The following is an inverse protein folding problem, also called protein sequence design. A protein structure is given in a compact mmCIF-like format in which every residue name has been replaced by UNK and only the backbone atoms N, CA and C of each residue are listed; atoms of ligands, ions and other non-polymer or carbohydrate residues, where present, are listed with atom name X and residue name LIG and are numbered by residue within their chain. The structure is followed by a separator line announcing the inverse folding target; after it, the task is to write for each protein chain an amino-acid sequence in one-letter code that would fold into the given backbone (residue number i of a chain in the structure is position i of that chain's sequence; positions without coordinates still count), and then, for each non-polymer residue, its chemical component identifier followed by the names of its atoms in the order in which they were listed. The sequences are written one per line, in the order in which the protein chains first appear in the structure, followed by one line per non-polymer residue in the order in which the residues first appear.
data_IF_926509186279
#
_entry.id   IF_926509186279
#
_cell.length_a   1.000
_cell.length_b   1.000
_cell.length_c   1.000
_cell.angle_alpha   90.00
_cell.angle_beta   90.00
_cell.angle_gamma   90.00
#
_symmetry.space_group_name_H-M   'P 1'
#
loop_
_entity.id
_entity.type
_entity.pdbx_description
1 polymer ?
#
# COMPACT_ATOMS: atom_id res chain seq x y z
N UNK A 1 4.87 18.85 6.29
CA UNK A 1 4.85 18.14 5.13
C UNK A 1 5.48 16.77 5.50
N UNK A 2 6.36 16.72 6.78
CA UNK A 2 7.31 15.74 7.18
C UNK A 2 6.13 14.46 7.08
N UNK A 3 4.92 14.70 8.14
CA UNK A 3 3.91 13.94 8.26
C UNK A 3 3.03 13.35 7.32
N UNK A 4 3.11 13.66 6.09
CA UNK A 4 2.39 13.52 4.86
C UNK A 4 3.26 12.37 4.35
N UNK A 5 4.50 12.74 4.05
CA UNK A 5 5.25 12.03 3.55
C UNK A 5 5.87 10.78 4.32
N UNK A 6 5.60 10.71 5.55
CA UNK A 6 5.54 9.32 6.24
C UNK A 6 4.90 8.46 6.25
N UNK A 7 3.10 9.02 6.54
CA UNK A 7 2.00 8.27 5.78
C UNK A 7 2.22 7.57 4.29
N UNK A 8 2.49 8.54 3.23
CA UNK A 8 2.55 8.39 1.84
C UNK A 8 3.97 6.70 2.05
N UNK A 9 4.38 6.71 2.61
CA UNK A 9 5.04 5.53 3.02
C UNK A 9 4.74 4.38 3.26
N UNK A 10 3.87 4.63 4.80
CA UNK A 10 3.26 3.32 5.42
C UNK A 10 2.49 2.82 4.34
N UNK A 11 1.60 3.63 3.42
CA UNK A 11 0.57 3.24 2.57
C UNK A 11 1.48 2.64 1.10
N UNK A 12 2.64 2.46 1.60
CA UNK A 12 3.64 1.83 0.34
C UNK A 12 2.97 2.43 -1.38
N UNK A 13 2.61 3.68 -1.42
CA UNK A 13 2.10 4.19 -2.52
C UNK A 13 2.89 3.48 -3.50
N UNK A 14 4.42 3.89 -3.72
CA UNK A 14 5.33 3.25 -4.84
C UNK A 14 4.53 1.64 -5.55
N UNK A 15 3.89 0.65 -4.71
CA UNK A 15 3.57 -0.33 -4.64
C UNK A 15 1.97 -0.47 -5.37
N UNK A 16 1.10 0.47 -5.76
CA UNK A 16 0.03 0.93 -6.10
C UNK A 16 -0.28 0.53 -7.20
N UNK A 17 1.01 0.10 -8.22
CA UNK A 17 1.57 -0.07 -9.55
C UNK A 17 1.50 -1.78 -9.44
N UNK A 18 1.05 -2.62 -8.41
CA UNK A 18 0.92 -4.29 -8.31
C UNK A 18 -1.18 -4.06 -8.26
N UNK A 19 -1.61 -3.08 -8.36
CA UNK A 19 -3.15 -3.13 -8.30
C UNK A 19 -3.89 -2.32 -9.04
N UNK A 20 -3.17 -0.75 -9.60
CA UNK A 20 -4.10 -0.35 -10.45
C UNK A 20 -4.05 -0.75 -11.96
N UNK A 21 -3.14 -1.09 -12.40
CA UNK A 21 -3.02 -2.04 -13.72
C UNK A 21 -3.84 -3.10 -13.54
N UNK A 22 -3.77 -3.76 -12.91
CA UNK A 22 -5.05 -4.97 -13.05
C UNK A 22 -6.25 -4.80 -13.26
N UNK A 23 -6.52 -3.68 -12.48
CA UNK A 23 -8.15 -3.13 -12.45
C UNK A 23 -8.28 -2.28 -13.95
N UNK A 24 -7.00 -0.96 -14.53
CA UNK A 24 -7.30 -1.35 -15.71
C UNK A 24 -7.47 -1.79 -16.83
N UNK A 25 -6.49 -3.18 -16.78
CA UNK A 25 -6.61 -4.53 -17.91
C UNK A 25 -8.34 -5.20 -17.62
N UNK A 26 -8.58 -5.05 -16.52
CA UNK A 26 -9.97 -5.91 -15.99
C UNK A 26 -11.04 -5.10 -16.87
N UNK A 27 -10.84 -3.98 -16.81
CA UNK A 27 -11.93 -3.07 -17.36
C UNK A 27 -11.74 -3.08 -18.90
N UNK A 28 -10.61 -2.72 -19.68
CA UNK A 28 -10.32 -3.26 -20.83
C UNK A 28 -10.46 -4.53 -21.16
N UNK A 29 -10.27 -5.84 -20.61
CA UNK A 29 -11.28 -6.90 -21.21
C UNK A 29 -12.61 -6.58 -21.41
N UNK A 30 -13.20 -6.53 -20.21
CA UNK A 30 -14.43 -6.86 -19.88
C UNK A 30 -15.10 -5.28 -21.25
N UNK A 31 -15.08 -4.10 -21.63
CA UNK A 31 -14.91 -3.56 -22.95
C UNK A 31 -14.75 -4.60 -24.19
N UNK A 32 -13.62 -5.19 -24.24
CA UNK A 32 -13.85 -6.00 -25.42
C UNK A 32 -14.46 -6.88 -25.81
N UNK A 33 -14.54 -7.77 -24.40
CA UNK A 33 -15.19 -9.06 -24.96
C UNK A 33 -16.72 -9.29 -24.85
N UNK A 34 -17.12 -8.04 -23.38
CA UNK A 34 -18.51 -8.03 -23.58
C UNK A 34 -19.25 -6.52 -23.79
N UNK A 35 -18.66 -5.56 -24.12
CA UNK A 35 -19.14 -4.00 -24.75
C UNK A 35 -18.99 -3.39 -23.98
N UNK A 36 -18.96 -4.42 -22.48
CA UNK A 36 -19.41 -3.07 -21.69
C UNK A 36 -18.34 -2.11 -20.78
N UNK A 37 -19.01 -0.66 -21.21
CA UNK A 37 -18.08 0.23 -20.61
C UNK A 37 -19.18 1.09 -19.65
N UNK A 38 -18.32 0.63 -18.02
CA UNK A 38 -19.40 1.15 -16.90
C UNK A 38 -18.32 2.18 -15.86
N UNK A 39 -18.09 2.85 -16.25
CA UNK A 39 -17.05 4.27 -15.83
C UNK A 39 -17.73 4.15 -14.09
N UNK A 40 -18.97 4.08 -13.28
CA UNK A 40 -19.21 3.95 -12.36
C UNK A 40 -18.56 2.41 -11.49
N UNK A 41 -18.32 1.36 -12.39
CA UNK A 41 -18.12 0.41 -11.71
C UNK A 41 -16.35 0.02 -11.99
N UNK A 42 -15.66 1.00 -12.97
CA UNK A 42 -13.85 1.45 -13.03
C UNK A 42 -13.89 2.28 -11.60
N UNK A 43 -14.42 3.16 -11.40
CA UNK A 43 -14.20 3.64 -10.28
C UNK A 43 -14.80 3.49 -8.97
N UNK A 44 -15.12 2.64 -8.94
CA UNK A 44 -15.90 1.63 -7.62
C UNK A 44 -14.63 0.60 -7.75
N UNK A 45 -14.05 -0.05 -8.46
CA UNK A 45 -13.14 -1.20 -8.69
C UNK A 45 -11.84 -0.49 -8.30
N UNK A 46 -11.45 0.88 -8.93
CA UNK A 46 -10.38 1.57 -8.40
C UNK A 46 -9.94 1.77 -7.17
N UNK A 47 -11.52 2.43 -6.70
CA UNK A 47 -11.52 2.81 -5.37
C UNK A 47 -11.18 1.50 -4.38
N UNK A 48 -11.63 0.58 -4.57
CA UNK A 48 -11.99 -1.09 -3.93
C UNK A 48 -10.31 -1.23 -4.07
N UNK A 49 -9.85 -1.35 -4.85
CA UNK A 49 -8.23 -1.79 -4.88
C UNK A 49 -7.50 -0.93 -4.12
N UNK A 50 -7.37 0.51 -4.30
CA UNK A 50 -6.46 1.63 -3.55
C UNK A 50 -7.03 1.49 -2.27
N UNK A 51 -8.18 1.35 -1.77
CA UNK A 51 -8.65 1.41 -0.14
C UNK A 51 -8.01 0.02 0.27
N UNK A 52 -8.42 -1.09 -0.35
CA UNK A 52 -7.62 -2.64 0.01
C UNK A 52 -6.15 -2.41 0.16
N UNK A 53 -5.56 -1.88 -0.54
CA UNK A 53 -3.92 -1.60 -0.37
C UNK A 53 -3.67 -0.84 0.36
N UNK A 54 -4.25 0.27 0.71
CA UNK A 54 -3.76 0.87 1.82
C UNK A 54 -3.97 0.64 3.67
N UNK A 55 -5.25 -0.46 3.45
CA UNK A 55 -5.56 -1.22 4.71
C UNK A 55 -4.62 -2.06 4.73
N UNK A 56 -3.92 -3.01 3.68
CA UNK A 56 -2.73 -4.14 3.53
C UNK A 56 -1.88 -3.78 4.33
N UNK A 57 -1.28 -2.35 3.80
CA UNK A 57 0.17 -2.32 4.17
C UNK A 57 -0.14 -1.51 5.23
N UNK A 58 -0.66 -0.74 5.54
CA UNK A 58 -0.99 -0.03 6.74
C UNK A 58 -1.05 -1.25 7.99
N UNK A 59 -1.91 -2.13 7.83
CA UNK A 59 -1.47 -3.29 9.31
C UNK A 59 -0.71 -4.08 8.98
N UNK A 60 0.27 -4.22 7.82
CA UNK A 60 1.28 -5.10 7.84
C UNK A 60 2.49 -4.64 8.14
N UNK A 61 2.39 -2.61 8.21
CA UNK A 61 3.38 -2.15 8.85
C UNK A 61 3.76 -2.04 10.53
N UNK A 62 2.38 -2.21 10.65
CA UNK A 62 1.60 -2.16 12.09
C UNK A 62 2.50 -3.52 12.56
N UNK A 63 1.89 -4.66 12.40
CA UNK A 63 2.29 -5.85 12.72
C UNK A 63 3.33 -6.77 12.45
N UNK A 64 4.05 -6.08 11.62
CA UNK A 64 5.80 -6.18 11.68
C UNK A 64 6.45 -5.76 12.14
N UNK A 65 6.25 -4.39 12.38
CA UNK A 65 7.09 -3.25 13.66
C UNK A 65 6.60 -4.50 14.87
N UNK A 66 5.38 -4.11 15.28
CA UNK A 66 5.26 -5.15 16.87
C UNK A 66 5.73 -6.28 16.97
N UNK A 67 5.99 -7.15 16.04
CA UNK A 67 6.51 -8.74 15.93
C UNK A 67 7.77 -8.52 16.30
N UNK A 68 8.44 -7.14 15.71
CA UNK A 68 10.07 -6.80 15.73
C UNK A 68 10.54 -7.32 14.27
N UNK A 69 9.69 -7.88 13.55
CA UNK A 69 10.39 -8.82 11.97
C UNK A 69 11.37 -7.60 11.39
N UNK A 70 10.45 -6.13 11.71
CA UNK A 70 11.17 -4.99 10.91
C UNK A 70 12.64 -4.75 11.23
N UNK A 71 12.92 -5.42 12.63
CA UNK A 71 14.48 -4.69 13.41
C UNK A 71 15.04 -5.66 12.96
N UNK A 72 15.00 -6.51 12.57
CA UNK A 72 15.73 -7.67 12.95
C UNK A 72 16.87 -7.82 11.84
N UNK A 73 16.61 -7.19 10.25
CA UNK A 73 17.10 -6.71 9.53
C UNK A 73 18.22 -5.23 9.19
N UNK A 74 19.52 -5.85 9.50
CA UNK A 74 20.83 -4.66 9.44
C UNK A 74 20.08 -3.98 8.29
N UNK A 75 20.62 -2.65 8.74
CA UNK A 75 20.83 -1.63 7.90
C UNK A 75 21.11 -1.80 6.31
N UNK A 76 22.55 -2.07 6.69
CA UNK A 76 23.02 -2.46 5.20
C UNK A 76 22.21 -3.48 4.29
N UNK A 77 21.48 -4.75 4.50
CA UNK A 77 20.66 -5.40 3.80
C UNK A 77 19.35 -4.48 3.59
N UNK A 78 18.98 -3.46 4.16
CA UNK A 78 17.47 -2.94 3.89
C UNK A 78 17.14 -2.68 2.00
N UNK A 79 16.23 -2.89 1.87
CA UNK A 79 15.70 -2.75 0.46
C UNK A 79 14.20 -2.25 0.41
N UNK A 80 14.19 -1.53 -0.66
CA UNK A 80 12.69 -0.91 -0.65
C UNK A 80 11.60 -2.69 -0.30
N UNK A 81 11.87 -3.59 -0.51
CA UNK A 81 11.17 -4.38 -0.87
C UNK A 81 10.95 -5.22 0.65
N UNK A 82 12.21 -5.02 1.59
CA UNK A 82 11.93 -5.69 3.07
C UNK A 82 11.55 -4.52 4.17
N UNK A 83 11.91 -4.97 5.61
CA UNK A 83 12.33 -4.53 6.45
C UNK A 83 10.95 -3.42 6.44
N UNK A 84 9.82 -3.61 6.34
CA UNK A 84 8.99 -2.13 6.81
C UNK A 84 9.49 -1.04 5.85
N UNK A 85 8.91 0.40 5.97
CA UNK A 85 8.54 1.34 5.19
C UNK A 85 9.83 2.40 5.87
N UNK A 86 10.12 1.68 7.42
CA UNK A 86 10.95 2.19 8.20
C UNK A 86 10.36 3.45 9.15
N UNK A 87 9.21 3.71 8.88
CA UNK A 87 8.56 4.99 9.55
C UNK A 87 7.89 4.94 11.02
N UNK A 88 8.20 3.31 11.61
CA UNK A 88 8.23 3.48 12.62
C UNK A 88 9.09 2.83 13.49
N UNK A 89 10.08 2.55 12.97
CA UNK A 89 11.65 2.04 13.85
C UNK A 89 12.46 3.50 13.93
N UNK A 90 11.76 4.31 12.73
CA UNK A 90 12.43 5.55 12.83
C UNK A 90 11.92 6.94 13.89
N UNK A 91 10.76 6.43 14.59
CA UNK A 91 9.47 7.12 15.27
C UNK A 91 9.26 8.39 14.54
N UNK A 92 9.15 8.26 13.60
CA UNK A 92 8.15 9.24 13.08
C UNK A 92 6.77 9.49 13.32
N UNK A 93 5.86 7.83 13.62
CA UNK A 93 4.90 8.02 13.88
C UNK A 93 4.81 7.16 15.06
N UNK A 94 3.87 7.40 15.84
CA UNK A 94 3.62 6.93 17.19
C UNK A 94 2.67 5.56 16.81
N UNK A 95 3.27 4.15 16.97
CA UNK A 95 2.07 3.04 16.52
C UNK A 95 1.15 3.02 17.51
N UNK A 96 0.92 3.64 18.42
CA UNK A 96 -0.08 3.25 19.65
C UNK A 96 -1.29 3.96 19.81
N UNK A 97 -0.64 5.55 18.84
CA UNK A 97 -1.85 6.50 18.87
C UNK A 97 -2.27 6.11 17.30
N UNK A 98 -2.01 5.72 16.41
CA UNK A 98 -2.13 5.71 15.01
C UNK A 98 -3.04 4.77 14.06
N UNK A 99 -2.43 3.37 14.91
CA UNK A 99 -3.42 2.10 14.65
C UNK A 99 -4.10 0.93 15.49
#
# INVERSE_FOLDING_TARGET
MEKILAWMNVIRVKFFAAGIPPVILGFSVAYHVEGLLSPDLFLLTLFGIVTAMIGSYTFNEYFDFKSGVDLVVKDEHVTPFNSGSRVLPSGLLNPEKVF
#
